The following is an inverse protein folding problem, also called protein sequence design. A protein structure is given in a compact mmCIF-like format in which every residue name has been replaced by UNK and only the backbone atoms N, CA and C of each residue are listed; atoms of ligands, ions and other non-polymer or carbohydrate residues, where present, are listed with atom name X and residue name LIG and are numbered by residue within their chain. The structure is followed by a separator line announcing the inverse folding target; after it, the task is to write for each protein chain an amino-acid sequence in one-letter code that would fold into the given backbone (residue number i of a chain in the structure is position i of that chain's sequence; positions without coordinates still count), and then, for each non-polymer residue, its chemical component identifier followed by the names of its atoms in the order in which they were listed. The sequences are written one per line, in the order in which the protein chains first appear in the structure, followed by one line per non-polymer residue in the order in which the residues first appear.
data_IF_562149567697
#
_entry.id   IF_562149567697
#
_cell.length_a   1.000
_cell.length_b   1.000
_cell.length_c   1.000
_cell.angle_alpha   90.00
_cell.angle_beta   90.00
_cell.angle_gamma   90.00
#
_symmetry.space_group_name_H-M   'P 1'
#
loop_
_entity.id
_entity.type
_entity.pdbx_description
1 polymer ?
#
# COMPACT_ATOMS: atom_id res chain seq x y z
N UNK A 1 6.50 29.37 5.69
CA UNK A 1 6.10 28.31 5.10
C UNK A 1 5.96 27.32 5.39
N UNK A 2 4.83 26.45 5.59
CA UNK A 2 4.33 25.34 6.40
C UNK A 2 5.89 24.35 5.56
N UNK A 3 6.13 23.35 6.12
CA UNK A 3 7.15 22.40 5.50
C UNK A 3 6.49 20.93 5.01
N UNK A 4 7.06 19.98 4.60
CA UNK A 4 6.17 19.27 4.40
C UNK A 4 6.27 18.41 4.84
N UNK A 5 6.38 17.68 5.61
CA UNK A 5 5.84 17.16 7.19
C UNK A 5 4.43 17.81 7.97
N UNK A 6 4.21 18.81 7.95
CA UNK A 6 2.90 19.59 8.24
C UNK A 6 2.13 19.01 7.00
N UNK A 7 2.33 19.30 5.59
CA UNK A 7 0.97 18.77 4.68
C UNK A 7 1.03 17.44 4.87
N UNK A 8 1.95 16.89 4.79
CA UNK A 8 1.72 15.22 5.15
C UNK A 8 1.09 14.98 6.59
N UNK A 9 1.08 15.59 7.44
CA UNK A 9 0.23 15.06 8.60
C UNK A 9 -1.39 15.84 8.38
N UNK A 10 -1.64 16.80 7.64
CA UNK A 10 -2.91 17.13 7.24
C UNK A 10 -3.83 16.38 6.06
N UNK A 11 -3.05 15.49 5.43
CA UNK A 11 -3.16 14.65 4.64
C UNK A 11 -3.74 13.29 5.18
N UNK A 12 -2.94 13.29 5.98
CA UNK A 12 -3.28 11.45 6.94
C UNK A 12 -4.20 12.04 7.90
N UNK A 13 -4.82 12.77 8.74
CA UNK A 13 -5.66 13.47 9.74
C UNK A 13 -6.90 13.82 8.43
N UNK A 14 -7.01 14.38 7.27
CA UNK A 14 -8.02 14.36 6.36
C UNK A 14 -8.59 12.71 6.05
N UNK A 15 -7.61 12.00 5.84
CA UNK A 15 -7.72 10.64 5.26
C UNK A 15 -8.28 9.68 6.41
N UNK A 16 -7.57 9.88 7.95
CA UNK A 16 -8.39 9.11 8.65
C UNK A 16 -9.59 9.86 9.45
N UNK A 17 -10.41 10.81 9.41
CA UNK A 17 -11.53 11.48 9.78
C UNK A 17 -12.63 11.05 8.86
N UNK A 18 -12.57 10.15 8.02
CA UNK A 18 -13.23 9.31 6.88
C UNK A 18 -13.95 8.04 7.29
N UNK A 19 -15.08 7.83 7.34
CA UNK A 19 -15.37 6.81 8.30
C UNK A 19 -16.97 5.80 7.40
N UNK A 20 -16.60 5.88 6.17
CA UNK A 20 -17.01 4.88 5.52
C UNK A 20 -16.38 5.07 3.88
N UNK A 21 -16.54 3.16 3.73
CA UNK A 21 -15.61 2.96 2.73
C UNK A 21 -16.22 4.39 1.26
N UNK A 22 -17.68 4.30 1.28
CA UNK A 22 -17.96 4.62 -0.36
C UNK A 22 -17.12 6.31 -0.16
N UNK A 23 -17.13 7.06 1.46
CA UNK A 23 -16.64 8.26 1.56
C UNK A 23 -15.29 8.70 1.08
N UNK A 24 -14.47 7.76 1.33
CA UNK A 24 -13.11 7.46 1.13
C UNK A 24 -12.64 7.09 -0.64
N UNK A 25 -13.72 6.29 -1.04
CA UNK A 25 -13.06 6.39 -2.44
C UNK A 25 -13.66 7.42 -3.02
N UNK A 26 -14.35 8.30 -3.00
CA UNK A 26 -14.88 9.15 -3.64
C UNK A 26 -13.80 10.95 -2.98
N UNK A 27 -12.80 10.23 -1.61
CA UNK A 27 -12.28 11.09 -1.38
C UNK A 27 -10.36 11.57 -2.46
N UNK A 28 -10.20 9.57 -2.13
CA UNK A 28 -9.14 9.10 -2.97
C UNK A 28 -9.66 9.36 -4.78
N UNK A 29 -10.55 9.52 -5.36
CA UNK A 29 -10.78 9.52 -6.36
C UNK A 29 -10.70 11.17 -6.83
N UNK A 30 -11.11 12.28 -5.80
CA UNK A 30 -10.70 13.49 -6.33
C UNK A 30 -9.31 14.04 -5.89
N UNK A 31 -8.80 13.59 -4.62
CA UNK A 31 -7.15 13.66 -4.61
C UNK A 31 -6.46 13.35 -5.59
N UNK A 32 -6.73 11.84 -6.14
CA UNK A 32 -5.33 11.18 -7.22
C UNK A 32 -6.30 11.47 -8.40
N UNK A 33 -5.39 11.18 -9.21
CA UNK A 33 -5.85 11.28 -10.63
C UNK A 33 -6.31 9.68 -10.78
N UNK A 34 -7.22 9.30 -11.89
CA UNK A 34 -7.64 7.96 -12.24
C UNK A 34 -6.10 6.78 -11.69
N UNK A 35 -5.25 7.51 -12.83
CA UNK A 35 -4.22 6.58 -13.14
C UNK A 35 -2.97 6.24 -11.94
N UNK A 36 -3.17 7.18 -11.05
CA UNK A 36 -2.64 7.13 -9.41
C UNK A 36 -3.29 6.14 -9.00
N UNK A 37 -5.09 6.37 -8.91
CA UNK A 37 -5.72 5.78 -7.59
C UNK A 37 -5.29 4.31 -8.12
N UNK A 38 -5.36 3.98 -9.63
CA UNK A 38 -4.97 2.43 -10.15
C UNK A 38 -3.86 1.95 -9.80
N UNK A 39 -2.83 2.96 -9.93
CA UNK A 39 -1.04 2.23 -9.47
C UNK A 39 -1.59 2.08 -8.08
N UNK A 40 -1.58 3.10 -7.42
CA UNK A 40 -1.37 2.53 -5.42
C UNK A 40 -2.56 1.13 -5.34
N UNK A 41 -3.71 1.45 -5.77
CA UNK A 41 -4.11 0.28 -5.95
C UNK A 41 -3.70 -1.32 -6.09
N UNK A 42 -3.35 -1.41 -7.14
CA UNK A 42 -2.11 -2.50 -7.66
C UNK A 42 -0.86 -2.75 -7.12
N UNK A 43 0.08 -1.42 -6.55
CA UNK A 43 1.13 -1.93 -5.17
C UNK A 43 0.90 -1.83 -3.86
N UNK A 44 -0.98 -1.93 -3.74
CA UNK A 44 -1.22 -2.51 -2.24
C UNK A 44 -1.21 -4.51 -2.56
N UNK A 45 -2.17 -4.56 -3.87
CA UNK A 45 -2.08 -5.87 -4.21
C UNK A 45 -0.59 -6.70 -4.40
N UNK A 46 0.15 -6.02 -5.11
CA UNK A 46 1.29 -6.47 -4.82
C UNK A 46 1.88 -6.43 -3.48
N UNK A 47 1.77 -6.23 -2.41
CA UNK A 47 2.33 -6.31 -1.38
C UNK A 47 1.57 -7.26 -0.44
N UNK A 48 0.31 -7.31 -0.42
CA UNK A 48 -0.56 -8.57 0.30
C UNK A 48 -0.16 -9.76 -0.71
N UNK A 49 0.30 -9.98 -2.01
CA UNK A 49 0.65 -11.09 -2.99
C UNK A 49 2.20 -11.90 -2.37
N UNK A 50 2.99 -11.07 -2.07
CA UNK A 50 4.17 -10.90 -1.77
C UNK A 50 4.24 -11.44 -0.20
N UNK A 51 3.86 -10.51 0.84
CA UNK A 51 3.63 -11.53 2.08
C UNK A 51 2.60 -12.81 2.02
N UNK A 52 1.81 -13.09 1.05
CA UNK A 52 1.44 -14.34 0.66
C UNK A 52 2.40 -15.29 0.28
N UNK A 53 3.81 -15.09 -0.15
CA UNK A 53 4.98 -15.78 -0.64
C UNK A 53 4.44 -16.24 -2.01
N UNK A 54 3.41 -15.72 -2.79
CA UNK A 54 3.26 -15.67 -4.33
C UNK A 54 4.57 -15.23 -5.34
N UNK A 55 4.61 -15.85 -5.78
CA UNK A 55 6.18 -15.67 -6.80
C UNK A 55 5.69 -14.58 -7.68
N UNK A 56 7.04 -13.45 -8.14
CA UNK A 56 6.88 -12.22 -8.88
C UNK A 56 5.99 -12.64 -10.06
N UNK A 57 6.47 -13.65 -10.80
CA UNK A 57 5.96 -13.64 -11.79
C UNK A 57 4.32 -13.95 -12.13
N UNK A 58 3.91 -14.85 -11.32
CA UNK A 58 2.44 -14.83 -10.57
C UNK A 58 1.77 -13.68 -10.49
N UNK A 59 2.02 -12.53 -10.05
CA UNK A 59 1.65 -11.68 -9.62
C UNK A 59 1.68 -10.43 -10.56
N UNK A 60 2.59 -11.06 -11.77
CA UNK A 60 2.65 -10.52 -12.61
C UNK A 60 1.51 -10.49 -13.87
N UNK A 61 1.19 -11.98 -14.07
CA UNK A 61 0.56 -12.55 -14.71
C UNK A 61 -1.32 -12.31 -13.98
N UNK A 62 -1.54 -12.30 -12.77
CA UNK A 62 -2.34 -12.33 -11.91
C UNK A 62 -3.09 -10.65 -11.85
N UNK A 63 -2.18 -9.61 -11.77
CA UNK A 63 -2.38 -8.41 -11.80
C UNK A 63 -2.54 -7.18 -13.05
N UNK A 64 -2.04 -8.50 -14.10
CA UNK A 64 -1.81 -7.75 -16.00
C UNK A 64 -0.41 -6.20 -15.66
N UNK A 65 0.48 -6.64 -15.04
CA UNK A 65 1.77 -6.01 -14.58
C UNK A 65 2.79 -6.18 -15.28
N UNK A 66 3.83 -5.63 -15.76
CA UNK A 66 5.00 -6.29 -15.90
C UNK A 66 5.78 -6.62 -14.81
N UNK A 67 6.71 -7.75 -14.72
CA UNK A 67 7.76 -7.94 -13.98
C UNK A 67 8.39 -6.96 -13.20
N UNK A 68 9.02 -5.70 -13.98
CA UNK A 68 9.33 -4.51 -13.42
C UNK A 68 8.69 -3.94 -12.47
N UNK A 69 7.23 -3.62 -12.79
CA UNK A 69 6.72 -3.08 -11.25
C UNK A 69 6.68 -3.80 -10.17
N UNK A 70 6.57 -5.23 -10.61
CA UNK A 70 6.48 -6.46 -8.68
C UNK A 70 7.81 -6.12 -8.51
N UNK A 71 8.94 -6.43 -9.04
CA UNK A 71 10.44 -6.34 -8.79
C UNK A 71 10.38 -4.57 -7.93
N UNK A 72 9.60 -3.55 -8.23
CA UNK A 72 9.85 -2.05 -7.64
C UNK A 72 8.91 -2.28 -5.91
N UNK A 73 7.42 -3.03 -6.57
CA UNK A 73 7.02 -3.32 -5.49
C UNK A 73 7.59 -3.84 -4.05
N UNK A 74 8.38 -4.88 -4.83
CA UNK A 74 8.88 -6.18 -3.48
C UNK A 74 10.22 -5.18 -2.80
N UNK A 75 10.85 -4.19 -3.62
CA UNK A 75 11.94 -3.41 -2.75
C UNK A 75 11.05 -2.66 -1.46
N UNK A 76 10.28 -1.80 -1.94
CA UNK A 76 9.26 -0.70 -1.22
C UNK A 76 9.15 -1.74 -0.11
N UNK A 77 7.99 -3.00 0.00
CA UNK A 77 7.90 -3.48 0.99
C UNK A 77 9.16 -4.42 2.03
N UNK A 78 10.83 -3.90 1.54
CA UNK A 78 11.88 -4.34 2.40
C UNK A 78 11.32 -3.25 3.50
N UNK A 79 11.61 -1.63 3.37
CA UNK A 79 11.74 -0.66 3.29
C UNK A 79 10.48 -0.07 4.77
N UNK A 80 8.97 -1.18 4.55
CA UNK A 80 8.07 -0.99 5.67
C UNK A 80 8.33 -1.34 6.79
N UNK A 81 8.68 -1.48 8.36
CA UNK A 81 8.23 -2.46 9.54
C UNK A 81 7.87 -2.86 9.14
N UNK A 82 8.38 -4.54 9.10
CA UNK A 82 7.30 -5.35 9.30
C UNK A 82 6.66 -5.74 10.91
N UNK A 83 5.56 -5.07 10.60
CA UNK A 83 4.27 -5.48 11.96
C UNK A 83 4.13 -7.04 12.04
N UNK A 84 5.08 -7.86 11.85
CA UNK A 84 4.72 -9.29 12.01
C UNK A 84 4.98 -9.18 13.73
N UNK A 85 3.81 -10.07 14.20
CA UNK A 85 3.75 -10.07 15.99
C UNK A 85 4.74 -10.75 15.82
N UNK A 86 5.70 -11.05 17.50
CA UNK A 86 6.44 -11.88 17.54
C UNK A 86 6.08 -12.87 18.45
N UNK A 87 5.77 -13.85 17.52
CA UNK A 87 5.23 -15.23 18.37
C UNK A 87 6.03 -15.70 18.85
N UNK A 88 6.30 -14.94 20.33
CA UNK A 88 7.70 -15.86 21.34
C UNK A 88 6.49 -16.59 22.17
N UNK A 89 6.59 -17.92 21.62
CA UNK A 89 6.49 -19.64 22.39
C UNK A 89 7.10 -19.36 23.26
N UNK A 90 7.29 -18.93 24.39
CA UNK A 90 7.76 -19.10 25.84
C UNK A 90 7.52 -20.50 26.53
N UNK A 91 7.26 -22.00 26.03
CA UNK A 91 6.98 -22.80 27.16
C UNK A 91 8.21 -23.19 27.69
N UNK A 92 7.60 -23.05 29.54
CA UNK A 92 8.26 -24.30 30.54
C UNK A 92 7.86 -23.48 31.58
#
# INVERSE_FOLDING_TARGET
MPSNGHYQAELIDHLLSIDSPEAMDRALASLLTPAEYQEISKRLQIFKLLREGVPHRKIAETLGVGIATVSRGSRALTTLPSSSPSSRNDAS
#
